data_IF_593854814281
#
_entry.id   IF_593854814281
#
_cell.length_a   1.000
_cell.length_b   1.000
_cell.length_c   1.000
_cell.angle_alpha   90.00
_cell.angle_beta   90.00
_cell.angle_gamma   90.00
#
_symmetry.space_group_name_H-M   'P 1'
#
loop_
_entity.id
_entity.type
_entity.pdbx_description
1 polymer ?
#
# COMPACT_ATOMS: atom_id res chain seq x y z
N UNK A 1 16.28 7.49 -23.18
CA UNK A 1 15.39 7.07 -22.86
C UNK A 1 15.82 6.25 -21.89
N UNK A 2 15.56 6.18 -20.53
CA UNK A 2 16.13 5.72 -19.34
C UNK A 2 14.47 5.25 -19.06
N UNK A 3 14.63 3.72 -18.72
CA UNK A 3 13.56 2.64 -18.35
C UNK A 3 13.34 2.74 -17.08
N UNK A 4 11.98 3.58 -16.18
CA UNK A 4 11.79 3.49 -15.74
C UNK A 4 11.90 1.58 -14.89
N UNK A 5 12.70 1.19 -13.96
CA UNK A 5 12.71 0.07 -13.67
C UNK A 5 11.57 -0.57 -12.79
N UNK A 6 10.44 -0.97 -13.43
CA UNK A 6 9.23 -1.60 -12.37
C UNK A 6 10.32 -3.00 -11.70
N UNK A 7 10.86 -2.68 -10.36
CA UNK A 7 11.31 -3.98 -9.75
C UNK A 7 10.03 -4.47 -9.21
N UNK A 8 9.91 -5.92 -9.85
CA UNK A 8 9.89 -7.51 -9.18
C UNK A 8 9.99 -7.73 -8.08
N UNK A 9 8.95 -8.11 -7.24
CA UNK A 9 9.49 -8.50 -5.62
C UNK A 9 10.41 -9.83 -6.15
N UNK A 10 11.36 -10.17 -5.35
CA UNK A 10 12.69 -11.07 -5.46
C UNK A 10 11.85 -12.52 -4.66
N UNK A 11 11.20 -13.39 -4.82
CA UNK A 11 10.39 -14.76 -4.63
C UNK A 11 11.93 -15.57 -4.18
N UNK A 12 12.22 -16.01 -3.14
CA UNK A 12 13.20 -17.48 -2.89
C UNK A 12 12.19 -18.35 -3.34
N UNK A 13 12.50 -19.34 -4.18
CA UNK A 13 11.65 -21.02 -4.64
C UNK A 13 12.28 -22.18 -3.71
N UNK A 14 11.52 -22.68 -3.02
CA UNK A 14 12.26 -23.84 -2.60
C UNK A 14 11.21 -24.90 -3.89
N UNK A 15 11.75 -26.03 -3.00
CA UNK A 15 10.89 -27.31 -4.02
C UNK A 15 9.82 -28.40 -3.23
N UNK A 16 8.88 -28.23 -4.55
CA UNK A 16 7.44 -29.13 -3.90
C UNK A 16 7.27 -30.58 -4.28
N UNK A 17 6.25 -31.11 -3.10
CA UNK A 17 5.87 -32.58 -3.55
C UNK A 17 4.53 -32.28 -3.47
N UNK A 18 4.12 -33.36 -4.21
CA UNK A 18 2.46 -34.10 -4.58
C UNK A 18 1.47 -34.25 -3.31
N UNK A 19 -0.03 -34.27 -3.50
CA UNK A 19 -0.84 -34.75 -2.97
C UNK A 19 -2.36 -34.10 -2.82
N UNK A 20 -2.97 -34.23 -3.38
CA UNK A 20 -4.50 -34.87 -3.50
C UNK A 20 -5.55 -34.11 -2.28
N UNK A 21 -6.40 -33.74 -3.11
CA UNK A 21 -8.25 -33.96 -2.27
C UNK A 21 -8.63 -32.70 -2.10
N UNK A 22 -10.34 -32.19 -2.45
CA UNK A 22 -10.47 -31.08 -2.27
C UNK A 22 -11.83 -31.58 -1.18
N UNK A 23 -11.78 -30.08 -0.42
CA UNK A 23 -13.13 -30.16 0.19
C UNK A 23 -13.70 -28.31 -0.17
N UNK A 24 -14.66 -27.84 -0.25
CA UNK A 24 -15.93 -26.72 -0.07
C UNK A 24 -15.71 -26.38 1.13
N UNK A 25 -14.91 -25.43 1.28
CA UNK A 25 -14.84 -24.83 2.29
C UNK A 25 -14.45 -22.91 2.15
N UNK A 26 -15.10 -22.45 3.18
CA UNK A 26 -15.51 -21.21 4.05
C UNK A 26 -14.13 -20.36 2.99
N UNK A 27 -13.51 -19.38 2.43
CA UNK A 27 -12.44 -18.79 1.41
C UNK A 27 -11.48 -18.66 2.35
N UNK A 28 -10.81 -19.56 3.13
CA UNK A 28 -9.27 -19.34 4.08
C UNK A 28 -8.44 -18.41 2.97
N UNK A 29 -8.43 -17.03 3.58
CA UNK A 29 -7.40 -16.22 2.63
C UNK A 29 -6.03 -16.57 2.77
N UNK A 30 -5.63 -17.87 2.25
CA UNK A 30 -4.24 -18.29 2.69
C UNK A 30 -3.55 -17.55 1.37
N UNK A 31 -2.27 -17.55 2.18
CA UNK A 31 -1.05 -16.57 0.91
C UNK A 31 -1.56 -17.03 -0.24
N UNK A 32 -1.45 -15.91 -1.29
CA UNK A 32 -1.63 -16.70 -2.61
C UNK A 32 -0.45 -16.53 -3.41
N UNK A 33 -0.58 -17.35 -3.91
CA UNK A 33 1.15 -17.63 -4.65
C UNK A 33 1.70 -16.38 -5.38
N UNK A 34 2.12 -15.91 -4.76
CA UNK A 34 3.42 -14.19 -5.59
C UNK A 34 3.30 -14.62 -7.16
N UNK A 35 3.31 -13.66 -8.12
CA UNK A 35 3.37 -14.20 -9.14
C UNK A 35 4.96 -14.03 -9.11
N UNK A 36 5.57 -14.61 -10.39
CA UNK A 36 7.10 -14.39 -10.77
C UNK A 36 7.84 -13.18 -10.83
N UNK A 37 6.23 -12.69 -11.64
CA UNK A 37 7.11 -10.97 -12.39
C UNK A 37 5.12 -10.25 -12.08
N UNK A 38 5.37 -9.25 -11.68
CA UNK A 38 3.98 -8.84 -11.51
C UNK A 38 3.51 -8.08 -13.21
N UNK A 39 2.02 -8.30 -12.95
CA UNK A 39 1.75 -8.22 -14.73
C UNK A 39 1.00 -7.02 -14.32
N UNK A 40 0.92 -6.02 -15.45
CA UNK A 40 0.02 -5.10 -15.57
C UNK A 40 -1.39 -5.40 -15.96
N UNK A 41 -2.34 -4.95 -15.43
CA UNK A 41 -3.76 -4.59 -15.83
C UNK A 41 -4.39 -3.76 -16.65
N UNK A 42 -4.33 -4.32 -17.90
CA UNK A 42 -5.13 -3.15 -19.07
C UNK A 42 -6.67 -2.82 -18.41
N UNK A 43 -6.79 -1.66 -17.97
CA UNK A 43 -8.16 -1.28 -17.42
C UNK A 43 -8.65 0.27 -17.89
N UNK A 44 -9.23 0.66 -18.91
CA UNK A 44 -10.17 2.27 -19.32
C UNK A 44 -10.64 2.64 -17.84
N UNK A 45 -10.89 3.72 -17.83
CA UNK A 45 -11.60 4.66 -16.54
C UNK A 45 -11.36 3.81 -15.07
N UNK A 46 -12.04 3.42 -14.31
CA UNK A 46 -11.84 3.29 -12.85
C UNK A 46 -11.73 1.62 -12.87
N UNK A 47 -10.57 1.49 -11.97
CA UNK A 47 -10.52 0.40 -11.41
C UNK A 47 -10.90 -0.05 -9.94
N UNK A 48 -11.87 -0.90 -10.05
CA UNK A 48 -12.21 -1.80 -8.73
C UNK A 48 -11.71 -3.15 -8.10
N UNK A 49 -10.75 -3.20 -6.96
CA UNK A 49 -9.87 -3.84 -6.47
C UNK A 49 -10.88 -4.99 -6.15
N UNK A 50 -11.04 -6.30 -6.66
CA UNK A 50 -12.38 -7.30 -6.71
C UNK A 50 -12.03 -7.30 -4.86
N UNK A 51 -11.47 -7.61 -3.99
CA UNK A 51 -11.20 -8.24 -2.35
C UNK A 51 -11.82 -7.12 -1.72
N UNK A 52 -11.29 -5.80 -1.72
CA UNK A 52 -11.94 -4.60 -0.77
C UNK A 52 -12.75 -3.74 -1.61
N UNK A 53 -13.23 -3.53 -2.17
CA UNK A 53 -13.89 -2.86 -3.40
C UNK A 53 -13.36 -1.18 -3.79
N UNK A 54 -11.95 -1.40 -3.22
CA UNK A 54 -11.05 0.00 -3.05
C UNK A 54 -11.23 0.44 -5.01
N UNK A 55 -10.87 1.59 -5.16
CA UNK A 55 -11.36 2.16 -5.95
C UNK A 55 -10.28 2.94 -6.32
N UNK A 56 -9.47 2.60 -7.90
CA UNK A 56 -8.56 3.41 -8.51
C UNK A 56 -9.34 3.87 -9.68
N UNK A 57 -9.33 5.82 -9.22
CA UNK A 57 -9.54 6.45 -10.16
C UNK A 57 -8.75 6.65 -11.65
N UNK A 58 -9.48 6.61 -12.69
CA UNK A 58 -7.91 6.96 -13.86
C UNK A 58 -7.54 8.40 -13.81
N UNK A 59 -7.81 9.38 -13.19
CA UNK A 59 -7.61 10.42 -12.81
C UNK A 59 -8.50 11.65 -12.07
N UNK A 60 -8.11 12.86 -12.02
CA UNK A 60 -8.78 13.75 -10.99
C UNK A 60 -8.35 14.87 -10.80
N UNK A 61 -8.71 15.82 -9.84
CA UNK A 61 -7.98 16.77 -9.50
C UNK A 61 -8.05 17.07 -8.17
N UNK A 62 -6.94 17.21 -7.41
CA UNK A 62 -6.49 17.37 -5.98
C UNK A 62 -5.56 18.72 -5.97
N UNK A 63 -6.10 19.42 -4.87
CA UNK A 63 -5.54 20.59 -4.81
C UNK A 63 -5.24 21.84 -5.95
N UNK A 64 -6.29 21.53 -6.74
CA UNK A 64 -6.44 22.23 -8.12
C UNK A 64 -5.68 21.88 -9.01
N UNK A 65 -4.60 20.37 -9.05
CA UNK A 65 -4.08 20.08 -10.13
C UNK A 65 -4.31 18.84 -10.31
N UNK A 66 -4.37 18.44 -12.06
CA UNK A 66 -4.72 17.10 -12.62
C UNK A 66 -3.55 16.00 -12.16
N UNK A 67 -4.32 15.28 -11.68
CA UNK A 67 -3.12 13.81 -11.45
C UNK A 67 -4.43 12.46 -12.46
N UNK A 68 -3.37 11.57 -12.95
CA UNK A 68 -3.57 10.45 -13.87
C UNK A 68 -2.71 9.43 -13.87
N UNK A 69 -3.82 8.10 -13.80
CA UNK A 69 -3.16 6.82 -13.42
C UNK A 69 -2.64 6.36 -14.63
N UNK A 70 -1.29 6.02 -14.32
CA UNK A 70 -0.32 5.56 -15.35
C UNK A 70 -0.80 3.80 -15.80
N UNK A 71 -0.43 3.24 -14.51
CA UNK A 71 -0.68 2.07 -14.80
C UNK A 71 -1.80 1.35 -13.21
N UNK A 72 -1.90 0.11 -13.38
CA UNK A 72 -2.67 -0.94 -12.79
C UNK A 72 -1.42 -2.12 -12.40
N UNK A 73 -0.89 -2.66 -11.72
CA UNK A 73 -0.09 -4.02 -11.43
C UNK A 73 -0.55 -4.86 -10.53
N UNK A 74 -0.47 -5.99 -11.10
CA UNK A 74 -0.85 -7.34 -10.01
C UNK A 74 0.00 -8.05 -9.63
N UNK A 75 0.25 -8.42 -8.32
CA UNK A 75 1.26 -9.07 -8.25
C UNK A 75 0.99 -10.41 -7.27
N UNK A 76 0.14 -10.85 -6.97
CA UNK A 76 -0.12 -12.42 -6.82
C UNK A 76 -0.86 -12.79 -8.15
N UNK A 77 -1.58 -13.99 -7.94
CA UNK A 77 -2.62 -14.39 -9.23
C UNK A 77 -3.54 -14.15 -9.27
N UNK A 78 -4.24 -13.41 -8.09
CA UNK A 78 -5.72 -13.88 -7.30
C UNK A 78 -6.05 -12.57 -7.30
N UNK A 79 -5.16 -11.48 -7.50
CA UNK A 79 -5.65 -10.00 -7.47
C UNK A 79 -5.87 -9.18 -6.56
N UNK A 80 -5.36 -10.32 -5.39
CA UNK A 80 -5.58 -9.56 -3.91
C UNK A 80 -4.95 -8.33 -3.43
N UNK A 81 -3.44 -8.59 -4.50
CA UNK A 81 -2.24 -7.54 -4.54
C UNK A 81 -2.06 -6.79 -5.48
N UNK A 82 -2.81 -5.53 -5.48
CA UNK A 82 -2.35 -4.41 -6.32
C UNK A 82 -1.98 -3.40 -6.84
N UNK A 83 -1.46 -2.24 -7.37
CA UNK A 83 -1.74 -1.38 -6.84
C UNK A 83 -1.72 -0.37 -8.00
N UNK A 84 -1.81 1.00 -8.04
CA UNK A 84 -1.94 1.78 -9.25
C UNK A 84 -1.13 3.30 -8.54
N UNK A 85 -0.44 3.51 -9.98
CA UNK A 85 0.70 4.15 -10.04
C UNK A 85 0.11 5.46 -10.90
N UNK A 86 0.37 7.15 -10.41
CA UNK A 86 -0.50 8.45 -10.70
C UNK A 86 1.07 9.01 -10.96
N UNK A 87 0.72 9.73 -11.59
CA UNK A 87 1.91 11.13 -12.45
C UNK A 87 0.92 12.43 -11.79
N UNK A 88 1.09 13.34 -11.32
CA UNK A 88 1.06 14.47 -10.56
C UNK A 88 1.90 15.51 -11.60
N UNK A 89 1.25 16.62 -12.15
CA UNK A 89 2.30 17.41 -12.42
C UNK A 89 2.56 18.11 -11.26
N UNK A 90 3.48 19.20 -10.95
CA UNK A 90 3.85 20.09 -9.98
C UNK A 90 4.53 21.53 -10.48
N UNK A 91 4.23 22.32 -9.39
CA UNK A 91 4.99 23.54 -10.29
C UNK A 91 6.93 23.11 -10.39
N UNK A 92 7.56 22.85 -9.50
CA UNK A 92 8.51 21.40 -8.90
C UNK A 92 9.30 20.39 -10.16
N UNK A 93 8.10 20.21 -10.69
CA UNK A 93 8.46 19.09 -11.56
C UNK A 93 7.40 17.92 -11.67
N UNK A 94 7.37 16.44 -11.31
CA UNK A 94 6.44 15.58 -11.50
C UNK A 94 6.02 14.88 -9.95
N UNK A 95 5.15 14.65 -8.94
CA UNK A 95 5.45 13.66 -8.16
C UNK A 95 4.45 12.79 -8.56
N UNK A 96 4.96 11.89 -7.79
CA UNK A 96 4.48 10.04 -8.29
C UNK A 96 3.97 9.31 -7.20
N UNK A 97 2.81 9.10 -7.17
CA UNK A 97 2.06 8.24 -5.99
C UNK A 97 1.54 7.11 -6.71
N UNK A 98 1.93 5.82 -5.57
CA UNK A 98 1.54 4.64 -6.11
C UNK A 98 0.78 4.52 -4.81
N UNK A 99 -0.87 3.95 -4.96
CA UNK A 99 -1.23 3.44 -3.42
C UNK A 99 -1.34 1.70 -3.71
N UNK A 100 -1.46 1.37 -3.00
CA UNK A 100 -1.91 0.09 -3.25
C UNK A 100 -2.60 -0.70 -2.18
N UNK A 101 -3.20 -1.87 -2.43
CA UNK A 101 -3.89 -2.52 -1.32
C UNK A 101 -3.80 -3.96 -1.44
N UNK A 102 -3.39 -5.02 -0.61
CA UNK A 102 -3.08 -5.55 -0.56
C UNK A 102 -3.93 -6.53 1.04
N UNK A 103 -3.77 -7.92 1.34
CA UNK A 103 -4.27 -8.38 2.39
C UNK A 103 -3.15 -8.37 3.46
N UNK A 104 -3.71 -8.29 4.82
CA UNK A 104 -3.06 -8.46 6.19
C UNK A 104 -2.17 -9.89 6.42
N UNK A 105 -1.05 -9.94 6.35
CA UNK A 105 -0.49 -11.26 6.76
C UNK A 105 -0.78 -11.91 7.63
N UNK A 106 -1.57 -13.19 7.55
CA UNK A 106 -2.10 -14.16 7.82
C UNK A 106 -1.07 -14.89 9.44
N UNK A 107 -0.15 -14.54 9.20
CA UNK A 107 1.30 -14.99 9.89
C UNK A 107 1.15 -15.17 11.29
N UNK A 108 0.09 -14.97 12.14
CA UNK A 108 -0.31 -14.63 13.47
C UNK A 108 -1.36 -15.68 14.30
N UNK A 109 -1.85 -17.13 13.80
CA UNK A 109 -2.56 -17.58 14.02
C UNK A 109 -1.52 -18.73 14.75
N UNK A 110 -0.48 -18.21 15.35
CA UNK A 110 0.60 -18.57 16.33
C UNK A 110 -0.17 -18.67 17.91
N UNK A 111 -0.81 -17.89 18.18
CA UNK A 111 -0.70 -17.83 19.69
C UNK A 111 -2.18 -17.97 19.85
N UNK A 112 -2.57 -19.10 19.80
CA UNK A 112 -4.36 -19.09 20.35
C UNK A 112 -4.06 -18.57 21.92
N UNK A 113 -4.64 -17.62 22.61
CA UNK A 113 -4.53 -17.15 23.74
C UNK A 113 -4.93 -18.14 24.71
N UNK A 114 -4.22 -18.85 25.33
CA UNK A 114 -5.16 -19.29 26.23
C UNK A 114 -5.73 -18.09 27.36
N UNK A 115 -7.29 -18.20 27.54
CA UNK A 115 -8.17 -17.11 27.83
C UNK A 115 -7.34 -17.00 28.79
N UNK A 116 -6.90 -15.74 29.21
CA UNK A 116 -6.48 -15.28 31.00
C UNK A 116 -8.21 -14.84 31.03
N UNK A 117 -8.55 -15.24 32.71
CA UNK A 117 -10.17 -15.23 32.25
C UNK A 117 -10.58 -13.56 32.56
N UNK A 118 -9.55 -12.28 32.42
CA UNK A 118 -10.22 -11.41 32.87
C UNK A 118 -9.67 -10.17 32.08
N UNK A 119 -9.18 -10.20 30.72
CA UNK A 119 -8.91 -9.39 29.90
C UNK A 119 -10.05 -10.39 28.38
N UNK A 120 -10.84 -8.99 28.00
CA UNK A 120 -11.78 -9.12 27.49
C UNK A 120 -11.02 -9.43 25.78
N UNK A 121 -11.70 -10.28 25.18
CA UNK A 121 -11.28 -10.48 24.10
C UNK A 121 -10.98 -9.63 22.70
N UNK A 122 -11.27 -8.65 23.38
CA UNK A 122 -11.33 -7.35 22.15
C UNK A 122 -9.80 -6.60 22.36
N UNK A 123 -9.39 -6.12 24.10
CA UNK A 123 -8.31 -6.01 24.00
C UNK A 123 -7.05 -6.70 23.41
N UNK A 124 -6.86 -7.80 23.47
CA UNK A 124 -5.99 -9.05 23.06
C UNK A 124 -5.89 -9.00 21.20
N UNK A 125 -7.11 -9.13 20.62
CA UNK A 125 -7.12 -8.49 18.89
C UNK A 125 -6.38 -7.09 18.99
N UNK A 126 -6.53 -6.32 19.75
CA UNK A 126 -6.66 -4.81 19.01
C UNK A 126 -4.66 -4.93 19.46
N UNK A 127 -4.17 -5.62 20.50
CA UNK A 127 -2.70 -5.49 20.57
C UNK A 127 -2.15 -6.72 19.35
N UNK A 128 -2.63 -7.77 18.85
CA UNK A 128 -1.86 -8.34 17.82
C UNK A 128 -2.30 -7.74 16.12
N UNK A 129 -3.23 -6.73 16.49
CA UNK A 129 -3.65 -6.00 15.16
C UNK A 129 -2.22 -5.09 15.32
N UNK A 130 -2.34 -4.37 16.29
CA UNK A 130 -1.06 -3.16 15.90
C UNK A 130 0.33 -3.62 16.05
N UNK A 131 0.27 -4.98 16.86
CA UNK A 131 1.64 -5.33 16.35
C UNK A 131 1.68 -5.69 14.61
N UNK A 132 1.15 -6.67 14.18
CA UNK A 132 1.19 -6.55 12.77
C UNK A 132 1.73 -5.55 11.91
N UNK A 133 0.52 -4.50 11.97
CA UNK A 133 1.14 -3.22 11.78
C UNK A 133 2.11 -2.35 11.84
N UNK A 134 2.93 -2.45 12.86
CA UNK A 134 3.75 -2.19 13.02
C UNK A 134 5.09 -2.77 12.75
N UNK A 135 5.21 -4.37 12.28
CA UNK A 135 5.98 -4.81 11.50
C UNK A 135 5.72 -4.70 10.48
N UNK A 136 4.54 -4.54 9.52
CA UNK A 136 4.50 -4.38 8.77
C UNK A 136 5.23 -2.78 7.98
N UNK A 137 5.20 -1.44 9.36
CA UNK A 137 5.50 -0.46 8.89
C UNK A 137 7.14 -0.91 8.46
N UNK A 138 7.80 -1.32 9.93
CA UNK A 138 9.34 -1.35 9.86
C UNK A 138 9.95 -2.44 8.88
N UNK A 139 8.64 -3.82 8.22
CA UNK A 139 9.45 -4.21 6.74
C UNK A 139 9.60 -3.48 5.80
N UNK A 140 8.79 -1.94 5.56
CA UNK A 140 8.85 -1.29 4.68
C UNK A 140 9.79 -0.07 4.74
N UNK A 141 10.12 -0.12 5.74
CA UNK A 141 11.11 1.10 6.22
C UNK A 141 12.51 0.18 5.92
N UNK A 142 12.42 -0.53 6.11
CA UNK A 142 14.07 -1.47 6.04
C UNK A 142 14.26 -1.78 4.32
N UNK A 143 12.90 -1.90 3.33
CA UNK A 143 12.86 -1.90 2.23
C UNK A 143 13.24 -0.61 1.76
N UNK A 144 12.98 0.56 2.11
CA UNK A 144 13.50 1.75 1.77
C UNK A 144 14.68 1.94 1.95
N UNK A 145 15.09 1.84 3.16
CA UNK A 145 16.51 2.18 3.40
C UNK A 145 17.50 0.98 2.96
N UNK A 146 17.36 -0.09 2.68
CA UNK A 146 17.96 -1.02 1.67
C UNK A 146 18.19 -0.45 0.23
N UNK A 147 17.18 0.14 -0.37
CA UNK A 147 17.39 0.66 -1.32
C UNK A 147 17.90 1.96 -1.69
N UNK A 148 17.84 2.77 -0.17
CA UNK A 148 18.53 3.97 0.20
C UNK A 148 18.66 4.46 1.64
N UNK A 149 20.71 3.96 1.07
CA UNK A 149 21.33 3.91 2.37
C UNK A 149 21.02 5.14 2.97
N UNK A 150 21.58 6.11 2.77
CA UNK A 150 21.45 7.79 2.75
C UNK A 150 19.85 8.50 3.14
N UNK A 151 19.24 7.17 2.74
CA UNK A 151 17.77 7.62 3.74
C UNK A 151 17.69 8.37 4.64
N UNK A 152 17.50 9.91 5.06
CA UNK A 152 17.37 9.84 6.59
C UNK A 152 16.15 10.31 7.20
N UNK A 153 15.25 9.30 8.59
CA UNK A 153 14.09 9.82 8.85
C UNK A 153 13.82 11.03 8.97
N UNK A 154 12.92 12.09 8.49
CA UNK A 154 12.28 13.36 8.69
C UNK A 154 11.37 13.24 10.23
N UNK A 155 10.36 12.64 9.98
CA UNK A 155 9.38 12.53 10.35
C UNK A 155 8.07 11.05 10.53
N UNK A 156 7.96 10.69 11.63
CA UNK A 156 6.89 9.14 12.12
C UNK A 156 6.33 9.78 12.69
N UNK A 157 4.67 9.76 12.36
CA UNK A 157 3.57 9.92 13.31
C UNK A 157 2.59 8.93 13.30
N UNK A 158 1.70 8.86 13.96
CA UNK A 158 0.09 8.65 13.42
C UNK A 158 -0.58 9.51 12.48
N UNK A 159 -1.86 9.20 11.97
CA UNK A 159 -2.19 10.03 10.80
C UNK A 159 -3.53 9.38 10.82
N UNK A 160 -4.65 10.15 10.81
CA UNK A 160 -6.09 9.93 10.27
C UNK A 160 -6.33 9.05 8.84
N UNK A 161 -7.11 8.29 8.55
CA UNK A 161 -7.69 7.76 7.47
C UNK A 161 -8.52 9.28 6.81
N UNK A 162 -7.98 8.99 5.08
CA UNK A 162 -8.50 10.82 4.81
C UNK A 162 -9.54 10.68 4.55
N UNK A 163 -10.48 9.41 4.80
CA UNK A 163 -12.23 9.35 4.52
C UNK A 163 -12.60 9.37 6.00
N UNK A 164 -13.31 10.74 6.12
CA UNK A 164 -14.29 10.71 7.81
C UNK A 164 -15.13 9.76 8.38
N UNK A 165 -15.47 8.49 7.35
CA UNK A 165 -16.59 7.42 7.91
C UNK A 165 -15.18 6.67 8.57
N UNK A 166 -14.28 6.59 8.09
CA UNK A 166 -12.71 5.52 8.40
C UNK A 166 -12.08 5.88 9.41
N UNK A 167 -12.30 5.14 10.24
CA UNK A 167 -11.78 5.85 11.87
C UNK A 167 -10.51 4.68 12.24
N UNK A 168 -9.41 4.20 10.87
CA UNK A 168 -8.63 3.65 11.03
C UNK A 168 -7.55 4.39 11.31
N UNK A 169 -6.89 4.02 12.26
CA UNK A 169 -5.23 5.16 12.46
C UNK A 169 -4.42 4.42 11.03
N UNK A 170 -3.57 4.85 10.50
CA UNK A 170 -2.54 4.61 9.75
C UNK A 170 -0.58 5.44 10.38
N UNK A 171 -0.29 4.77 10.01
CA UNK A 171 1.01 5.32 10.29
C UNK A 171 1.67 6.42 8.87
N UNK A 172 2.96 7.22 9.36
CA UNK A 172 3.60 7.93 8.38
C UNK A 172 4.68 8.16 8.65
N UNK A 173 5.46 7.65 7.62
CA UNK A 173 6.86 8.07 7.95
C UNK A 173 7.48 8.62 6.84
N UNK A 174 8.32 9.74 6.72
CA UNK A 174 8.88 10.44 5.61
C UNK A 174 10.16 10.68 6.06
N UNK A 175 10.92 10.21 4.96
CA UNK A 175 11.92 10.38 4.56
C UNK A 175 13.00 11.34 3.67
N UNK A 176 14.30 11.57 3.88
CA UNK A 176 14.52 12.53 2.66
C UNK A 176 15.80 11.82 2.04
N UNK A 177 16.08 11.79 1.02
CA UNK A 177 16.78 10.86 -0.15
C UNK A 177 17.10 11.23 -1.02
N UNK A 178 17.68 10.57 -2.00
CA UNK A 178 18.22 10.69 -3.39
C UNK A 178 17.44 10.01 -3.91
N UNK A 179 17.15 10.34 -5.33
CA UNK A 179 16.92 10.07 -6.56
C UNK A 179 17.22 10.78 -8.19
N UNK A 180 17.22 10.34 -8.86
CA UNK A 180 17.43 10.81 -10.29
C UNK A 180 16.38 11.21 -10.77
N UNK A 181 16.27 12.41 -11.39
CA UNK A 181 15.22 12.89 -11.72
C UNK A 181 16.06 13.79 -13.26
N UNK A 182 16.08 13.29 -14.39
CA UNK A 182 16.21 13.01 -15.34
C UNK A 182 17.83 13.45 -15.43
N UNK A 183 17.84 11.98 -14.94
CA UNK A 183 19.83 11.86 -15.05
C UNK A 183 20.34 12.81 -13.80
N UNK A 184 20.06 13.78 -12.82
CA UNK A 184 20.27 14.18 -12.23
C UNK A 184 19.96 14.05 -10.55
N UNK A 185 20.72 13.53 -10.18
CA UNK A 185 20.84 13.02 -8.88
C UNK A 185 19.98 14.56 -7.61
N UNK A 186 18.85 14.33 -7.54
CA UNK A 186 18.15 15.60 -6.37
C UNK A 186 17.95 15.01 -5.39
N UNK A 187 17.95 15.76 -4.25
CA UNK A 187 17.07 15.25 -2.83
C UNK A 187 15.50 15.42 -3.18
N UNK A 188 14.99 14.59 -2.80
CA UNK A 188 13.75 14.10 -2.81
C UNK A 188 13.32 13.77 -1.19
N UNK A 189 11.79 13.77 -1.24
CA UNK A 189 11.24 12.93 -0.17
C UNK A 189 10.55 11.68 -0.58
N UNK A 190 10.91 10.92 0.26
CA UNK A 190 10.28 9.45 -0.21
C UNK A 190 8.71 9.48 1.50
N UNK A 191 7.60 9.50 1.16
CA UNK A 191 6.61 9.30 2.09
C UNK A 191 6.08 8.45 2.02
N UNK A 192 5.96 7.70 3.06
CA UNK A 192 5.13 6.30 3.57
C UNK A 192 3.72 6.74 4.08
N UNK A 193 2.88 6.27 3.61
CA UNK A 193 1.36 5.99 4.89
C UNK A 193 1.05 4.56 4.33
N UNK A 194 0.89 4.23 5.64
CA UNK A 194 0.23 2.81 5.48
C UNK A 194 -1.07 2.60 6.42
N UNK A 195 -1.98 2.17 6.32
CA UNK A 195 -3.60 1.66 7.16
C UNK A 195 -3.58 0.34 7.14
N UNK A 196 -3.57 -0.43 8.33
CA UNK A 196 -3.64 -1.73 8.50
C UNK A 196 -5.49 -1.88 8.61
N UNK A 197 -5.96 -2.98 8.21
CA UNK A 197 -7.06 -3.86 8.80
C UNK A 197 -8.20 -2.74 8.36
N UNK A 198 -7.74 -2.03 7.09
CA UNK A 198 -8.90 -1.68 6.73
C UNK A 198 -10.11 -2.72 5.91
N UNK A 199 -11.22 -2.62 6.34
CA UNK A 199 -12.14 -3.37 6.17
C UNK A 199 -11.89 -4.49 7.39
N UNK A 200 -11.27 -4.70 8.04
CA UNK A 200 -10.44 -6.23 8.84
C UNK A 200 -9.62 -7.21 8.29
N UNK A 201 -9.50 -6.83 7.23
CA UNK A 201 -8.67 -7.67 6.65
C UNK A 201 -7.29 -6.58 5.31
N UNK A 202 -7.53 -5.19 4.91
CA UNK A 202 -6.75 -5.16 3.72
C UNK A 202 -5.57 -4.08 4.73
N UNK A 203 -3.98 -4.11 4.15
CA UNK A 203 -3.62 -2.85 4.18
C UNK A 203 -3.70 -1.78 2.88
N UNK A 204 -4.18 -0.81 3.29
CA UNK A 204 -3.70 0.17 2.22
C UNK A 204 -2.67 1.31 2.44
N UNK A 205 -1.78 1.10 1.11
CA UNK A 205 -0.81 1.97 1.34
C UNK A 205 0.15 2.78 0.56
N UNK A 206 0.11 4.17 0.79
CA UNK A 206 0.62 5.29 -0.32
C UNK A 206 1.84 5.59 -0.16
N UNK A 207 2.54 5.62 -1.69
CA UNK A 207 4.05 5.55 -1.59
C UNK A 207 4.46 7.23 -2.29
N UNK A 208 4.88 8.34 -2.05
CA UNK A 208 4.76 9.71 -2.73
C UNK A 208 6.24 9.56 -2.39
N UNK A 209 6.82 10.62 -3.93
CA UNK A 209 8.14 11.19 -4.06
C UNK A 209 7.95 12.80 -4.40
N UNK A 210 7.75 13.26 -3.78
CA UNK A 210 7.79 14.52 -4.63
C UNK A 210 9.10 15.12 -4.47
N UNK A 211 9.37 16.00 -5.55
CA UNK A 211 10.80 17.29 -5.52
C UNK A 211 10.27 18.03 -4.55
N UNK A 212 11.37 18.47 -3.63
CA UNK A 212 11.24 18.83 -1.95
C UNK A 212 10.46 20.46 -2.13
N UNK A 213 8.83 20.49 -2.50
CA UNK A 213 7.96 21.54 -2.29
C UNK A 213 6.62 21.17 -1.69
N UNK A 214 6.70 22.56 -0.29
CA UNK A 214 5.73 22.41 0.37
C UNK A 214 4.25 21.64 -0.33
N UNK A 215 3.58 22.13 -1.20
CA UNK A 215 2.79 22.14 -2.34
C UNK A 215 2.48 20.41 -2.38
N UNK A 216 3.22 19.80 -2.21
CA UNK A 216 2.42 17.89 -2.46
C UNK A 216 2.23 17.49 -1.20
N UNK A 217 2.18 18.35 0.12
CA UNK A 217 1.27 17.61 1.23
C UNK A 217 -0.17 18.16 0.88
N UNK A 218 -0.68 19.16 0.50
CA UNK A 218 -2.06 19.12 0.05
C UNK A 218 -3.23 18.53 -1.29
N UNK A 219 -1.56 18.69 -1.93
CA UNK A 219 -2.20 17.56 -3.31
C UNK A 219 -2.28 16.23 -2.82
N UNK A 220 -1.21 15.55 -2.06
CA UNK A 220 -1.58 14.38 -1.47
C UNK A 220 -3.06 14.19 -0.82
N UNK A 221 -3.33 14.82 0.49
CA UNK A 221 -4.13 14.59 1.10
C UNK A 221 -5.35 14.81 0.33
N UNK A 222 -5.49 15.57 -0.43
CA UNK A 222 -6.56 15.74 -1.62
C UNK A 222 -6.32 14.40 -2.34
N UNK A 223 -5.56 14.13 -2.74
CA UNK A 223 -5.96 12.59 -3.32
C UNK A 223 -6.15 11.59 -3.06
N UNK A 224 -5.86 11.73 -1.57
CA UNK A 224 -5.94 10.22 -1.18
C UNK A 224 -7.61 10.66 -0.07
N UNK A 225 -7.89 11.18 -0.60
CA UNK A 225 -9.52 11.43 -0.42
C UNK A 225 -9.98 11.46 -1.75
N UNK A 226 -9.40 11.60 -2.71
CA UNK A 226 -10.14 10.78 -4.33
C UNK A 226 -9.75 9.40 -4.56
N UNK A 227 -9.26 8.71 -3.98
CA UNK A 227 -8.97 7.24 -3.94
C UNK A 227 -10.15 6.25 -2.88
N UNK A 228 -11.41 6.11 -3.28
CA UNK A 228 -12.53 5.84 -1.83
C UNK A 228 -11.89 4.42 -1.45
N UNK A 229 -11.69 3.95 -0.17
CA UNK A 229 -11.62 2.66 -0.15
C UNK A 229 -12.37 1.94 0.14
N UNK A 230 -13.59 2.59 -0.04
CA UNK A 230 -14.87 1.67 -0.50
C UNK A 230 -15.67 2.20 -1.26
N UNK A 231 -16.45 1.50 -2.54
CA UNK A 231 -17.43 1.42 -3.18
C UNK A 231 -18.61 0.95 -2.41
N UNK A 232 -19.38 1.20 -2.01
CA UNK A 232 -20.96 0.72 -1.37
C UNK A 232 -21.57 0.24 -2.35
N UNK A 233 -21.50 -0.45 -3.47
CA UNK A 233 -21.96 -0.97 -4.35
C UNK A 233 -23.57 0.18 -4.54
N UNK A 234 -23.94 0.99 -5.53
CA UNK A 234 -25.08 1.80 -5.83
C UNK A 234 -25.98 0.84 -5.07
N UNK A 235 -27.05 1.52 -4.10
CA UNK A 235 -28.38 0.28 -3.98
C UNK A 235 -29.18 0.72 -5.33
#
# INVERSE_FOLDING_TARGET
MAMLAALAAAGCAGPKAPGDAAQAGAAQAGSTPVLSQPGEVAVQGRYVHAGSGLAFPAGGAAAGTRFTRVTVTQFDTKGLDVSANYDVPTPSGRMRISAYVYPVPLAFNLVSPTPAADSTAQDLDSGLRNTVCQQEVGRRETELTTLHPEAELIREDTVAAPHGETKVPGTVAIYETSDFINSTPKRVRSELYIFCYVQDRWIVKYRVTPVQDRTSEAILADFMKQVPWTTRPPQ
#
